data_IF_129157310796
#
_entry.id   IF_129157310796
#
_cell.length_a   1.000
_cell.length_b   1.000
_cell.length_c   1.000
_cell.angle_alpha   90.00
_cell.angle_beta   90.00
_cell.angle_gamma   90.00
#
_symmetry.space_group_name_H-M   'P 1'
#
loop_
_entity.id
_entity.type
_entity.pdbx_description
1 polymer ?
#
# COMPACT_ATOMS: atom_id res chain seq x y z
N UNK A 1 18.47 24.92 -9.11
CA UNK A 1 18.34 23.38 -9.11
C UNK A 1 17.74 23.12 -7.99
N UNK A 2 16.42 23.13 -7.71
CA UNK A 2 15.91 22.24 -6.13
C UNK A 2 16.30 20.96 -6.31
N UNK A 3 17.46 20.15 -6.25
CA UNK A 3 17.56 19.17 -5.21
C UNK A 3 16.75 18.57 -4.59
N UNK A 4 14.98 18.41 -4.33
CA UNK A 4 14.52 17.99 -3.12
C UNK A 4 14.48 15.89 -4.31
N UNK A 5 15.49 15.16 -3.63
CA UNK A 5 15.50 13.80 -3.24
C UNK A 5 14.32 13.56 -3.32
N UNK A 6 13.33 13.09 -3.74
CA UNK A 6 11.90 12.76 -3.12
C UNK A 6 12.37 11.29 -2.42
N UNK A 7 12.55 10.91 -1.24
CA UNK A 7 12.35 10.06 -0.55
C UNK A 7 13.33 8.99 -0.66
N UNK A 8 14.92 9.22 -0.10
CA UNK A 8 16.22 7.99 0.80
C UNK A 8 14.70 7.29 1.60
N UNK A 9 14.79 6.21 1.42
CA UNK A 9 14.23 4.73 1.93
C UNK A 9 13.71 5.09 3.16
N UNK A 10 11.88 5.82 2.99
CA UNK A 10 11.82 5.08 4.43
C UNK A 10 11.13 3.78 4.85
N UNK A 11 12.12 3.02 5.26
CA UNK A 11 12.21 1.67 5.48
C UNK A 11 11.41 1.52 6.97
N UNK A 12 10.86 1.04 7.18
CA UNK A 12 10.31 0.84 8.66
C UNK A 12 11.19 0.55 9.46
N UNK A 13 11.32 0.29 10.33
CA UNK A 13 12.58 -0.35 11.48
C UNK A 13 11.92 -2.25 11.39
N UNK A 14 12.71 -2.91 12.11
CA UNK A 14 12.51 -4.45 11.73
C UNK A 14 11.44 -4.30 12.38
N UNK A 15 11.51 -4.24 13.98
CA UNK A 15 10.70 -4.27 15.26
C UNK A 15 9.21 -3.55 14.68
N UNK A 16 9.02 -2.78 14.07
CA UNK A 16 8.11 -1.78 13.42
C UNK A 16 7.26 -3.35 12.60
N UNK A 17 7.84 -3.64 11.24
CA UNK A 17 7.57 -4.36 10.85
C UNK A 17 7.00 -6.22 11.19
N UNK A 18 7.99 -6.33 11.98
CA UNK A 18 7.24 -7.86 12.94
C UNK A 18 5.72 -6.87 13.62
N UNK A 19 5.64 -5.75 14.33
CA UNK A 19 4.78 -5.68 15.28
C UNK A 19 3.27 -5.45 14.13
N UNK A 20 3.63 -5.19 13.25
CA UNK A 20 2.26 -4.89 12.11
C UNK A 20 2.14 -6.72 11.56
N UNK A 21 3.52 -6.85 11.37
CA UNK A 21 2.88 -8.45 11.21
C UNK A 21 1.88 -9.19 11.91
N UNK A 22 2.44 -9.00 13.24
CA UNK A 22 2.10 -9.62 14.14
C UNK A 22 0.36 -9.07 14.70
N UNK A 23 0.33 -7.91 14.83
CA UNK A 23 -1.21 -7.60 14.97
C UNK A 23 -2.06 -8.23 14.33
N UNK A 24 -1.45 -7.83 12.48
CA UNK A 24 -2.66 -8.57 11.87
C UNK A 24 -2.96 -9.77 12.00
N UNK A 25 -1.87 -10.65 12.20
CA UNK A 25 -2.34 -12.44 12.45
C UNK A 25 -3.39 -12.53 13.43
N UNK A 26 -2.56 -11.65 14.43
CA UNK A 26 -3.83 -11.80 16.02
C UNK A 26 -5.03 -11.23 15.91
N UNK A 27 -5.32 -10.26 14.77
CA UNK A 27 -6.67 -9.90 14.58
C UNK A 27 -7.47 -10.78 14.01
N UNK A 28 -6.72 -11.91 12.59
CA UNK A 28 -7.34 -12.85 12.42
C UNK A 28 -7.87 -13.72 12.87
N UNK A 29 -7.02 -14.20 14.02
CA UNK A 29 -7.29 -14.94 15.03
C UNK A 29 -8.48 -14.91 16.00
N UNK A 30 -8.29 -13.57 16.34
CA UNK A 30 -9.21 -12.80 17.37
C UNK A 30 -10.72 -13.15 16.07
N UNK A 31 -10.98 -12.55 15.27
CA UNK A 31 -12.00 -12.79 14.55
C UNK A 31 -12.75 -13.68 14.24
N UNK A 32 -11.59 -15.21 13.95
CA UNK A 32 -12.12 -16.10 13.25
C UNK A 32 -12.69 -16.90 14.64
N UNK A 33 -11.63 -16.49 15.97
CA UNK A 33 -12.60 -17.55 17.56
C UNK A 33 -13.42 -16.37 17.54
N UNK A 34 -13.78 -15.20 17.77
CA UNK A 34 -15.44 -14.27 17.54
C UNK A 34 -16.36 -15.16 16.91
N UNK A 35 -15.80 -15.80 16.01
CA UNK A 35 -17.13 -16.12 14.89
C UNK A 35 -17.11 -17.66 15.12
N UNK A 36 -16.20 -18.35 15.92
CA UNK A 36 -16.57 -19.71 16.45
C UNK A 36 -17.32 -19.90 17.21
N UNK A 37 -17.03 -19.35 18.11
CA UNK A 37 -17.46 -19.43 19.87
C UNK A 37 -18.94 -18.04 19.86
N UNK A 38 -19.35 -17.66 18.79
CA UNK A 38 -20.14 -17.46 18.67
C UNK A 38 -21.69 -18.34 18.92
N UNK A 39 -22.77 -18.06 19.69
CA UNK A 39 -23.56 -19.06 20.24
C UNK A 39 -24.91 -19.11 18.68
N UNK A 40 -24.46 -18.80 17.64
CA UNK A 40 -25.40 -19.09 16.46
C UNK A 40 -25.72 -20.54 15.61
N UNK A 41 -26.02 -19.80 14.77
CA UNK A 41 -26.64 -21.10 13.79
C UNK A 41 -24.88 -20.81 12.44
N UNK A 42 -24.91 -22.08 12.02
CA UNK A 42 -23.40 -22.19 10.55
C UNK A 42 -23.99 -21.42 10.14
N UNK A 43 -25.42 -20.85 9.07
CA UNK A 43 -25.32 -19.76 7.92
C UNK A 43 -24.50 -18.12 8.67
N UNK A 44 -25.30 -18.30 9.65
CA UNK A 44 -24.94 -16.82 10.14
C UNK A 44 -23.27 -16.56 10.40
N UNK A 45 -22.95 -17.66 10.67
CA UNK A 45 -20.86 -17.99 11.01
C UNK A 45 -20.20 -17.48 9.77
N UNK A 46 -21.20 -18.31 8.52
CA UNK A 46 -20.87 -18.33 7.13
C UNK A 46 -20.63 -16.80 6.59
N UNK A 47 -21.72 -16.20 6.65
CA UNK A 47 -22.02 -15.04 6.48
C UNK A 47 -20.88 -13.52 6.77
N UNK A 48 -20.65 -13.88 8.26
CA UNK A 48 -19.65 -12.84 9.17
C UNK A 48 -18.53 -13.46 8.87
N UNK A 49 -17.95 -14.64 8.45
CA UNK A 49 -17.07 -14.94 7.51
C UNK A 49 -16.74 -14.54 6.20
N UNK A 50 -17.49 -14.29 5.50
CA UNK A 50 -17.24 -14.35 3.99
C UNK A 50 -17.37 -13.05 4.21
N UNK A 51 -17.81 -11.76 4.90
CA UNK A 51 -18.22 -10.28 5.11
C UNK A 51 -16.92 -9.86 5.56
N UNK A 52 -15.98 -10.48 6.62
CA UNK A 52 -15.00 -10.38 7.09
C UNK A 52 -13.83 -10.30 6.46
N UNK A 53 -14.03 -11.39 5.53
CA UNK A 53 -12.75 -11.83 4.40
C UNK A 53 -12.63 -10.89 3.16
N UNK A 54 -13.75 -10.53 3.14
CA UNK A 54 -13.86 -9.91 1.63
C UNK A 54 -13.92 -8.62 1.81
N UNK A 55 -14.16 -7.71 3.21
CA UNK A 55 -13.61 -6.75 3.71
C UNK A 55 -11.69 -6.33 3.74
N UNK A 56 -11.43 -7.69 4.65
CA UNK A 56 -9.96 -7.59 4.99
C UNK A 56 -9.26 -8.03 3.18
N UNK A 57 -10.03 -8.44 2.45
CA UNK A 57 -8.81 -8.46 1.19
C UNK A 57 -9.06 -7.54 -0.03
N UNK A 58 -10.29 -6.65 0.17
CA UNK A 58 -10.35 -5.21 -0.40
C UNK A 58 -9.69 -4.55 0.34
N UNK A 59 -9.47 -4.26 1.30
CA UNK A 59 -8.76 -3.19 2.26
C UNK A 59 -6.89 -3.43 1.58
N UNK A 60 -6.66 -4.47 1.75
CA UNK A 60 -5.20 -4.60 1.01
C UNK A 60 -5.13 -4.77 -0.72
N UNK A 61 -6.50 -5.08 -1.48
CA UNK A 61 -6.33 -4.55 -2.46
C UNK A 61 -5.83 -2.84 -2.47
N UNK A 62 -7.18 -2.11 -1.75
CA UNK A 62 -7.35 -0.64 -1.86
C UNK A 62 -5.90 -0.30 -1.57
N UNK A 63 -5.23 -0.62 -0.82
CA UNK A 63 -4.40 0.26 0.21
C UNK A 63 -2.95 0.34 -1.28
N UNK A 64 -2.56 -0.85 -2.03
CA UNK A 64 -1.80 -1.83 -3.15
C UNK A 64 -2.15 -0.42 -4.09
N UNK A 65 -3.42 -0.58 -4.54
CA UNK A 65 -3.84 0.24 -5.93
C UNK A 65 -3.61 1.75 -5.42
N UNK A 66 -3.65 2.18 -4.33
CA UNK A 66 -3.43 3.68 -3.96
C UNK A 66 -1.57 3.49 -3.72
N UNK A 67 -1.36 2.75 -3.67
CA UNK A 67 -0.12 3.04 -3.02
C UNK A 67 0.86 2.01 -4.61
N UNK A 68 0.34 2.41 -5.73
CA UNK A 68 0.13 1.74 -6.96
C UNK A 68 0.65 3.18 -7.52
N UNK A 69 -0.82 3.92 -8.03
CA UNK A 69 -1.16 4.79 -8.77
C UNK A 69 -0.24 6.61 -7.93
N UNK A 70 0.41 6.07 -6.60
CA UNK A 70 1.20 7.35 -5.82
C UNK A 70 2.81 7.07 -6.87
N UNK A 71 3.08 5.44 -6.68
CA UNK A 71 4.23 5.92 -7.23
C UNK A 71 4.55 5.73 -8.72
N UNK A 72 3.15 5.53 -9.21
CA UNK A 72 3.26 5.91 -10.70
C UNK A 72 3.27 7.08 -11.34
N UNK A 73 2.43 7.58 -10.44
CA UNK A 73 2.93 9.62 -10.58
C UNK A 73 4.39 10.31 -10.35
N UNK A 74 4.87 9.43 -9.43
CA UNK A 74 5.49 10.10 -8.93
C UNK A 74 7.11 9.56 -10.02
N UNK A 75 6.93 8.44 -11.09
CA UNK A 75 7.56 8.23 -11.73
C UNK A 75 7.50 8.39 -13.14
N UNK A 76 6.45 8.88 -13.62
CA UNK A 76 5.96 10.55 -14.49
C UNK A 76 6.45 11.39 -14.56
N UNK A 77 6.52 12.25 -13.13
CA UNK A 77 7.06 13.52 -13.12
C UNK A 77 8.45 13.47 -13.52
N UNK A 78 9.29 12.50 -12.81
CA UNK A 78 10.78 12.15 -12.92
C UNK A 78 11.34 11.91 -14.30
N UNK A 79 10.37 11.30 -15.28
CA UNK A 79 10.44 11.12 -16.66
C UNK A 79 10.47 12.48 -17.24
N UNK A 80 9.39 13.02 -16.72
CA UNK A 80 8.96 14.44 -17.41
C UNK A 80 10.40 15.74 -16.86
N UNK A 81 10.71 15.57 -16.03
CA UNK A 81 11.80 16.46 -15.79
C UNK A 81 13.22 15.93 -16.31
N UNK A 82 13.85 15.05 -16.82
CA UNK A 82 14.67 14.19 -16.73
C UNK A 82 14.47 14.39 -18.40
N UNK A 83 13.73 14.31 -19.32
CA UNK A 83 12.73 14.55 -20.83
C UNK A 83 13.77 16.38 -20.90
N UNK A 84 12.67 17.16 -20.04
CA UNK A 84 12.42 18.47 -19.92
C UNK A 84 13.86 19.03 -19.73
N UNK A 85 14.68 18.14 -19.34
CA UNK A 85 16.50 18.89 -19.17
C UNK A 85 17.27 18.43 -20.29
N UNK A 86 16.82 17.21 -20.81
CA UNK A 86 17.29 17.30 -22.22
C UNK A 86 16.49 18.19 -23.29
N UNK A 87 15.56 18.32 -23.52
CA UNK A 87 15.41 19.37 -24.81
C UNK A 87 15.49 20.57 -24.53
N UNK A 88 16.02 20.84 -22.60
CA UNK A 88 16.74 22.54 -23.03
C UNK A 88 18.31 22.14 -23.06
N UNK A 89 18.67 20.94 -22.81
CA UNK A 89 20.61 20.97 -23.62
C UNK A 89 20.45 20.95 -25.10
N UNK A 90 19.45 20.35 -25.04
CA UNK A 90 19.73 20.55 -26.85
C UNK A 90 19.12 21.90 -27.56
N UNK A 91 18.32 22.25 -27.16
CA UNK A 91 17.87 23.87 -27.32
C UNK A 91 19.32 25.06 -27.29
N UNK A 92 20.00 24.37 -26.12
CA UNK A 92 21.08 25.52 -25.55
C UNK A 92 22.38 25.07 -26.61
N UNK A 93 22.78 23.71 -27.06
CA UNK A 93 23.53 23.52 -27.90
C UNK A 93 23.57 24.00 -29.36
N UNK A 94 21.65 24.31 -29.58
CA UNK A 94 21.26 24.90 -31.19
C UNK A 94 21.71 26.03 -31.50
N UNK A 95 21.81 27.35 -30.13
CA UNK A 95 22.01 28.30 -30.23
C UNK A 95 23.30 29.28 -30.37
#
# INVERSE_FOLDING_TARGET
>A
MNGQDPSIYNQNSQGWVFFVKAAFFLSLVAMSTAILFLPTTVWIKGYLAMGSLMVVTTSIMLSKTMRDEFEARKLVNRLNEARTEQFLKDVDRAA
#
